data_IF_038383249154
#
_entry.id   IF_038383249154
#
_cell.length_a   1.000
_cell.length_b   1.000
_cell.length_c   1.000
_cell.angle_alpha   90.00
_cell.angle_beta   90.00
_cell.angle_gamma   90.00
#
_symmetry.space_group_name_H-M   'P 1'
#
loop_
_entity.id
_entity.type
_entity.pdbx_description
1 polymer ?
#
# COMPACT_ATOMS: atom_id res chain seq x y z
N UNK A 1 27.68 -33.28 9.31
CA UNK A 1 27.12 -35.17 8.38
C UNK A 1 26.92 -34.44 7.01
N UNK A 2 27.34 -34.68 6.33
CA UNK A 2 27.68 -34.65 5.01
C UNK A 2 25.90 -35.22 4.58
N UNK A 3 25.37 -35.03 3.64
CA UNK A 3 24.27 -35.45 2.93
C UNK A 3 24.35 -35.55 1.88
N UNK A 4 24.05 -36.93 1.29
CA UNK A 4 24.24 -37.15 -0.53
C UNK A 4 22.68 -36.30 -0.62
N UNK A 5 23.13 -36.41 -2.14
CA UNK A 5 21.29 -35.76 -3.08
C UNK A 5 21.87 -36.41 -4.11
N UNK A 6 20.81 -37.52 -4.79
CA UNK A 6 20.62 -37.82 -5.72
C UNK A 6 20.01 -36.33 -6.73
N UNK A 7 20.80 -36.26 -8.06
CA UNK A 7 20.07 -35.01 -8.76
C UNK A 7 18.90 -35.61 -9.67
N UNK A 8 18.93 -37.21 -10.06
CA UNK A 8 17.58 -37.21 -10.72
C UNK A 8 16.29 -37.40 -9.79
N UNK A 9 16.33 -37.77 -8.92
CA UNK A 9 14.98 -38.08 -8.12
C UNK A 9 15.21 -37.36 -6.53
N UNK A 10 16.10 -36.07 -6.24
CA UNK A 10 16.37 -35.60 -5.34
C UNK A 10 16.36 -36.50 -3.67
N UNK A 11 16.51 -37.73 -3.94
CA UNK A 11 16.35 -38.11 -2.49
C UNK A 11 17.82 -37.91 -2.06
N UNK A 12 18.06 -37.89 -0.77
CA UNK A 12 18.52 -37.31 0.20
C UNK A 12 19.17 -38.67 1.29
N UNK A 13 20.28 -38.82 1.23
CA UNK A 13 21.32 -40.02 1.87
C UNK A 13 21.55 -39.72 2.88
N UNK A 14 22.16 -40.30 3.79
CA UNK A 14 22.68 -40.06 5.36
C UNK A 14 24.58 -40.58 4.94
N UNK A 15 24.21 -41.99 4.22
CA UNK A 15 25.68 -42.28 3.99
C UNK A 15 25.89 -42.67 2.55
N UNK A 16 27.43 -42.29 2.36
CA UNK A 16 27.75 -42.56 0.82
C UNK A 16 27.71 -43.93 0.24
N UNK A 17 27.52 -44.94 1.13
CA UNK A 17 27.25 -46.00 0.55
C UNK A 17 25.88 -46.37 0.11
N UNK A 18 24.93 -45.66 0.81
CA UNK A 18 23.36 -45.94 0.39
C UNK A 18 23.23 -45.44 -0.85
N UNK A 19 24.13 -44.45 -1.15
CA UNK A 19 23.85 -42.80 -2.11
C UNK A 19 24.42 -44.00 -3.19
N UNK A 20 25.48 -44.50 -3.41
CA UNK A 20 26.31 -45.40 -4.43
C UNK A 20 25.39 -46.50 -4.91
N UNK A 21 24.67 -47.08 -3.68
CA UNK A 21 23.66 -48.59 -3.98
C UNK A 21 22.55 -47.37 -4.73
N UNK A 22 22.52 -46.39 -4.54
CA UNK A 22 20.87 -46.00 -5.06
C UNK A 22 21.36 -45.81 -6.80
N UNK A 23 22.52 -45.08 -7.10
CA UNK A 23 23.27 -44.21 -8.44
C UNK A 23 23.40 -45.59 -9.18
N UNK A 24 24.03 -46.46 -8.13
CA UNK A 24 24.33 -48.12 -9.46
C UNK A 24 23.17 -48.91 -9.70
N UNK A 25 22.00 -48.74 -8.87
CA UNK A 25 21.02 -49.52 -9.33
C UNK A 25 20.54 -50.01 -11.00
N UNK A 26 20.33 -51.22 -10.94
CA UNK A 26 19.99 -51.99 -12.55
C UNK A 26 18.84 -50.70 -13.31
N UNK A 27 18.14 -50.30 -12.39
CA UNK A 27 16.61 -49.48 -13.12
C UNK A 27 16.93 -47.96 -12.49
N UNK A 28 17.53 -46.89 -13.25
CA UNK A 28 17.57 -45.60 -12.38
C UNK A 28 16.29 -45.12 -11.98
N UNK A 29 16.18 -43.70 -11.28
CA UNK A 29 15.23 -43.26 -11.01
C UNK A 29 14.95 -42.39 -11.97
N UNK A 30 13.87 -41.99 -11.98
CA UNK A 30 12.38 -41.25 -12.70
C UNK A 30 12.34 -39.79 -12.79
N UNK A 31 11.96 -39.28 -13.36
CA UNK A 31 11.30 -37.96 -12.72
C UNK A 31 9.73 -38.11 -12.20
N UNK A 32 9.48 -39.50 -12.38
CA UNK A 32 7.96 -39.74 -11.40
C UNK A 32 8.54 -39.52 -9.94
N UNK A 33 9.91 -40.34 -9.83
CA UNK A 33 9.95 -40.60 -8.95
C UNK A 33 10.70 -39.29 -7.99
N UNK A 34 10.80 -38.54 -8.52
CA UNK A 34 11.90 -37.12 -8.19
C UNK A 34 9.87 -36.45 -7.35
N UNK A 35 9.14 -35.97 -8.79
CA UNK A 35 7.71 -35.41 -8.07
C UNK A 35 7.07 -36.35 -6.69
N UNK A 36 7.15 -37.61 -6.47
CA UNK A 36 6.87 -38.32 -5.63
C UNK A 36 7.71 -37.73 -4.24
N UNK A 37 8.63 -37.75 -4.55
CA UNK A 37 9.98 -36.98 -3.39
C UNK A 37 8.93 -35.97 -3.04
N UNK A 38 9.07 -34.97 -3.80
CA UNK A 38 9.43 -33.31 -3.60
C UNK A 38 7.05 -32.97 -2.84
N UNK A 39 6.70 -33.93 -3.16
CA UNK A 39 4.98 -33.82 -2.65
C UNK A 39 5.27 -34.78 -1.79
N UNK A 40 6.07 -35.57 -1.19
CA UNK A 40 5.68 -36.16 0.30
C UNK A 40 5.68 -35.28 1.25
N UNK A 41 4.55 -35.49 1.73
CA UNK A 41 4.12 -34.99 3.02
C UNK A 41 4.88 -34.78 4.25
N UNK A 42 5.28 -35.92 4.06
CA UNK A 42 6.50 -36.47 5.27
C UNK A 42 7.79 -36.04 4.92
N UNK A 43 8.18 -34.82 4.13
CA UNK A 43 9.52 -34.40 3.66
C UNK A 43 9.38 -33.15 4.65
N UNK A 44 10.91 -32.93 4.81
CA UNK A 44 11.28 -31.86 5.78
C UNK A 44 11.49 -30.52 4.81
N UNK A 45 11.03 -29.18 4.57
CA UNK A 45 11.22 -28.31 3.95
C UNK A 45 12.25 -27.53 3.97
N UNK A 46 12.81 -27.91 5.44
CA UNK A 46 14.74 -27.17 4.88
C UNK A 46 15.67 -28.02 5.05
N UNK A 47 15.48 -29.44 5.16
CA UNK A 47 16.49 -30.12 5.10
C UNK A 47 16.66 -31.15 4.08
N UNK A 48 15.04 -31.56 3.38
CA UNK A 48 14.90 -31.97 2.03
C UNK A 48 14.45 -33.54 2.37
N UNK A 49 15.04 -34.09 3.89
CA UNK A 49 14.57 -35.38 4.51
C UNK A 49 13.18 -35.81 4.48
N UNK A 50 12.89 -36.73 4.22
CA UNK A 50 11.94 -38.11 4.40
C UNK A 50 11.65 -38.14 5.50
N UNK A 51 10.64 -38.23 6.07
CA UNK A 51 10.35 -39.01 7.42
C UNK A 51 9.43 -40.61 7.38
N UNK A 52 9.29 -41.01 8.32
CA UNK A 52 8.46 -42.30 8.31
C UNK A 52 7.23 -42.21 7.93
N UNK A 53 6.61 -41.33 9.65
CA UNK A 53 5.49 -40.24 9.75
C UNK A 53 5.46 -39.04 9.90
N UNK A 54 4.14 -38.26 9.91
CA UNK A 54 4.36 -36.53 10.32
C UNK A 54 5.30 -36.27 11.65
N UNK A 55 4.21 -37.69 12.62
CA UNK A 55 5.19 -37.17 13.73
C UNK A 55 6.47 -36.90 14.08
N UNK A 56 7.11 -37.89 13.61
CA UNK A 56 8.50 -37.85 12.83
C UNK A 56 9.43 -36.64 12.32
N UNK A 57 8.50 -35.98 12.03
CA UNK A 57 8.72 -34.42 10.92
C UNK A 57 8.71 -33.58 11.86
N UNK A 58 7.53 -33.77 12.81
CA UNK A 58 6.98 -32.76 13.31
C UNK A 58 8.41 -32.60 14.69
N UNK A 59 8.89 -33.55 15.47
CA UNK A 59 9.62 -34.19 16.09
C UNK A 59 10.98 -33.11 15.42
N UNK A 60 11.56 -33.68 14.26
CA UNK A 60 12.84 -33.00 13.56
C UNK A 60 12.41 -31.86 13.50
N UNK A 61 11.24 -30.98 13.03
CA UNK A 61 11.09 -29.35 13.16
C UNK A 61 11.21 -28.87 14.14
N UNK A 62 10.76 -29.62 15.35
CA UNK A 62 10.87 -29.15 16.67
C UNK A 62 12.13 -28.15 17.42
N UNK A 63 13.16 -29.59 17.18
CA UNK A 63 14.37 -29.32 17.67
C UNK A 63 15.50 -29.72 16.85
N UNK A 64 15.23 -30.54 15.38
CA UNK A 64 16.71 -31.76 15.43
C UNK A 64 16.91 -31.28 13.70
N UNK A 65 16.36 -30.22 13.47
CA UNK A 65 16.50 -29.09 12.10
C UNK A 65 17.50 -28.37 12.05
N UNK A 66 18.93 -28.94 11.96
CA UNK A 66 20.27 -27.85 11.65
C UNK A 66 20.16 -26.63 10.92
N UNK A 67 19.00 -27.62 9.33
CA UNK A 67 19.28 -26.38 8.14
C UNK A 67 18.03 -25.31 8.66
N UNK A 68 16.68 -25.51 9.46
CA UNK A 68 15.88 -24.59 10.07
C UNK A 68 16.36 -23.71 10.87
N UNK A 69 17.25 -24.52 11.77
CA UNK A 69 18.07 -23.49 12.76
C UNK A 69 18.93 -22.33 11.94
N UNK A 70 20.16 -22.56 11.21
CA UNK A 70 20.33 -21.96 9.95
C UNK A 70 19.41 -20.89 9.78
N UNK A 71 18.60 -21.54 9.04
CA UNK A 71 18.14 -20.20 8.63
C UNK A 71 17.23 -19.36 9.39
N UNK A 72 16.48 -19.71 10.09
CA UNK A 72 16.06 -18.90 11.33
C UNK A 72 16.85 -17.79 11.60
N UNK A 73 18.44 -18.43 12.28
CA UNK A 73 19.65 -17.31 12.69
C UNK A 73 19.67 -16.39 11.79
N UNK A 74 20.13 -16.98 10.47
CA UNK A 74 20.17 -16.03 9.26
C UNK A 74 19.60 -15.00 9.10
N UNK A 75 17.75 -14.71 9.32
CA UNK A 75 16.75 -14.20 9.27
C UNK A 75 16.36 -13.61 10.42
N UNK A 76 16.81 -13.92 11.78
CA UNK A 76 16.83 -13.55 12.69
C UNK A 76 18.05 -12.04 12.28
N UNK A 77 19.32 -12.32 12.45
CA UNK A 77 20.33 -11.67 12.02
C UNK A 77 20.21 -10.51 10.97
N UNK A 78 19.00 -10.67 9.74
CA UNK A 78 18.77 -9.82 8.67
C UNK A 78 18.15 -8.82 8.95
N UNK A 79 16.91 -9.02 10.20
CA UNK A 79 15.59 -8.10 10.33
C UNK A 79 16.39 -7.46 11.52
N UNK A 80 18.10 -7.82 12.61
CA UNK A 80 18.31 -7.26 13.61
C UNK A 80 18.92 -5.89 12.86
N UNK A 81 19.37 -6.49 11.54
CA UNK A 81 20.38 -5.22 10.60
C UNK A 81 19.04 -4.14 9.87
N UNK A 82 18.23 -4.95 10.05
CA UNK A 82 17.29 -3.89 8.89
C UNK A 82 16.50 -3.09 10.48
N UNK A 83 16.29 -3.26 11.45
CA UNK A 83 15.57 -2.73 12.14
C UNK A 83 16.31 -1.38 12.87
N UNK A 84 18.27 -1.52 12.97
CA UNK A 84 19.12 -0.60 13.06
C UNK A 84 19.01 0.39 11.68
N UNK A 85 18.91 0.20 10.46
CA UNK A 85 18.98 0.74 9.76
C UNK A 85 17.76 1.67 9.70
N UNK A 86 16.98 1.16 9.92
CA UNK A 86 15.16 1.76 10.17
C UNK A 86 15.40 2.99 10.93
N UNK A 87 15.99 2.71 12.40
CA UNK A 87 16.29 3.56 13.62
C UNK A 87 17.26 4.63 13.26
N UNK A 88 18.34 4.45 12.45
CA UNK A 88 18.94 5.84 11.82
C UNK A 88 18.71 6.33 10.89
N UNK A 89 17.49 5.99 9.73
CA UNK A 89 16.66 6.41 9.09
C UNK A 89 15.48 7.43 9.68
N UNK A 90 15.11 7.16 11.03
CA UNK A 90 14.40 7.88 11.68
C UNK A 90 14.83 8.65 12.51
N UNK A 91 15.99 8.60 12.91
CA UNK A 91 16.99 9.99 13.56
C UNK A 91 17.45 11.01 12.31
N UNK A 92 17.56 10.20 11.43
CA UNK A 92 17.79 11.67 10.61
C UNK A 92 16.67 12.60 10.00
N UNK A 93 15.84 11.27 9.92
CA UNK A 93 14.28 12.35 9.95
C UNK A 93 14.02 13.47 10.70
N UNK A 94 14.36 12.83 11.89
CA UNK A 94 14.52 13.74 13.45
C UNK A 94 14.83 15.11 13.27
N UNK A 95 16.28 14.74 12.92
CA UNK A 95 16.87 15.89 12.64
C UNK A 95 16.57 16.91 11.56
N UNK A 96 16.23 16.67 10.04
CA UNK A 96 15.45 17.61 9.28
C UNK A 96 14.45 18.21 9.68
N UNK A 97 13.41 17.49 10.63
CA UNK A 97 12.48 18.33 10.77
C UNK A 97 12.86 19.20 12.09
N UNK A 98 13.70 19.01 12.57
CA UNK A 98 13.78 20.11 13.75
C UNK A 98 15.00 21.30 12.60
N UNK A 99 15.46 21.02 11.09
CA UNK A 99 16.34 22.13 10.73
C UNK A 99 15.00 22.64 9.55
N UNK A 100 13.97 22.30 9.52
CA UNK A 100 13.38 22.74 8.79
C UNK A 100 12.11 23.68 9.19
N UNK A 101 11.80 23.14 10.95
CA UNK A 101 11.33 24.12 11.57
C UNK A 101 11.99 25.28 11.80
N UNK A 102 13.81 24.91 12.36
CA UNK A 102 14.40 26.56 12.21
C UNK A 102 14.15 27.33 11.18
N UNK A 103 14.49 26.74 9.98
CA UNK A 103 13.85 26.76 8.14
C UNK A 103 13.07 27.89 8.37
N UNK A 104 11.69 27.52 8.80
CA UNK A 104 10.39 28.69 8.76
C UNK A 104 10.57 29.24 9.44
N UNK A 105 10.90 29.31 10.69
CA UNK A 105 11.09 29.85 11.70
C UNK A 105 12.15 31.43 10.99
N UNK A 106 12.86 31.39 10.69
CA UNK A 106 13.71 31.96 9.97
C UNK A 106 12.94 32.98 8.28
N UNK A 107 12.58 32.63 7.69
CA UNK A 107 11.60 32.95 6.68
C UNK A 107 10.56 33.68 7.60
N UNK A 108 9.96 33.49 8.80
CA UNK A 108 8.64 34.32 9.12
C UNK A 108 9.65 35.87 9.51
N UNK A 109 10.68 35.47 10.27
CA UNK A 109 11.06 36.88 10.72
C UNK A 109 11.88 37.51 9.00
N UNK A 110 12.29 36.93 7.97
CA UNK A 110 13.04 37.43 7.06
C UNK A 110 11.43 38.44 6.49
N UNK A 111 9.94 38.01 6.79
CA UNK A 111 8.93 38.19 6.12
C UNK A 111 8.46 39.82 7.04
N UNK A 112 8.41 39.61 8.08
CA UNK A 112 8.46 40.87 9.13
C UNK A 112 9.58 41.76 8.75
N UNK A 113 10.80 41.31 8.30
CA UNK A 113 11.86 42.84 8.28
C UNK A 113 11.43 43.54 6.89
N UNK A 114 11.17 42.66 5.61
CA UNK A 114 10.75 43.42 4.53
C UNK A 114 9.62 44.22 4.32
N UNK A 115 8.27 44.05 5.51
CA UNK A 115 6.93 44.68 5.48
C UNK A 115 7.38 46.33 6.64
N UNK A 116 8.51 46.39 6.41
CA UNK A 116 8.99 47.43 7.31
C UNK A 116 9.28 48.47 6.64
N UNK A 117 9.86 48.50 5.28
CA UNK A 117 10.10 49.48 4.12
C UNK A 117 9.10 50.06 3.08
N UNK A 118 8.24 51.17 3.01
CA UNK A 118 7.70 51.98 2.14
C UNK A 118 7.05 52.87 3.22
N UNK A 119 7.63 53.87 3.79
CA UNK A 119 6.64 55.36 4.37
C UNK A 119 6.90 56.13 3.01
N UNK A 120 6.21 56.18 1.66
CA UNK A 120 6.07 57.25 1.14
C UNK A 120 5.03 57.82 1.41
N UNK A 121 4.97 59.41 1.66
CA UNK A 121 3.78 60.00 1.69
C UNK A 121 2.76 60.47 1.06
N UNK A 122 2.07 59.66 0.66
CA UNK A 122 1.00 59.73 -0.38
C UNK A 122 -0.85 59.98 0.42
N UNK A 123 -1.21 61.01 0.27
CA UNK A 123 -2.91 60.66 0.55
C UNK A 123 -3.76 59.74 -0.72
N UNK A 124 -3.76 58.33 -0.14
CA UNK A 124 -4.60 57.79 -0.74
C UNK A 124 -5.96 57.37 0.19
N UNK A 125 -6.95 57.70 -0.69
CA UNK A 125 -8.67 57.24 0.42
C UNK A 125 -8.21 55.48 0.37
N UNK A 126 -7.69 54.71 1.37
CA UNK A 126 -7.77 53.83 1.78
C UNK A 126 -9.55 53.35 2.08
N UNK A 127 -10.03 52.74 0.99
CA UNK A 127 -11.03 51.97 0.89
C UNK A 127 -10.50 50.52 1.73
N UNK A 128 -11.10 50.35 2.88
CA UNK A 128 -11.16 49.18 3.35
C UNK A 128 -10.56 48.36 2.72
N UNK A 129 -9.98 47.44 1.72
CA UNK A 129 -9.84 45.94 1.50
C UNK A 129 -9.42 45.06 2.60
N UNK A 130 -10.41 44.72 3.62
CA UNK A 130 -9.89 43.45 4.59
C UNK A 130 -9.68 42.70 4.33
N UNK A 131 -8.22 42.39 4.75
CA UNK A 131 -8.28 41.01 4.07
C UNK A 131 -9.19 39.98 3.92
N UNK A 132 -9.23 39.42 3.14
CA UNK A 132 -10.42 38.46 2.87
C UNK A 132 -9.40 37.15 3.25
N UNK A 133 -9.76 37.10 4.50
CA UNK A 133 -8.93 34.69 4.92
C UNK A 133 -10.30 34.56 3.74
N UNK A 134 -9.90 34.41 2.80
CA UNK A 134 -10.10 33.25 1.89
C UNK A 134 -10.77 32.02 3.02
N UNK A 135 -11.69 32.37 3.61
CA UNK A 135 -11.98 30.91 4.34
C UNK A 135 -12.89 29.86 3.21
N UNK A 136 -12.31 29.18 2.41
CA UNK A 136 -12.59 28.20 1.51
C UNK A 136 -13.48 26.82 2.12
N UNK A 137 -14.93 27.73 2.20
CA UNK A 137 -15.70 26.55 3.03
C UNK A 137 -16.35 25.58 1.66
N UNK A 138 -15.54 24.31 1.87
CA UNK A 138 -15.61 23.78 1.12
C UNK A 138 -16.41 22.19 2.01
N UNK A 139 -16.89 21.53 1.69
CA UNK A 139 -18.08 20.55 1.97
C UNK A 139 -17.38 19.20 2.13
N UNK A 140 -17.20 18.20 3.01
CA UNK A 140 -16.59 17.30 1.81
C UNK A 140 -17.98 16.42 1.79
N UNK A 141 -18.21 15.31 0.89
CA UNK A 141 -18.76 14.70 0.04
C UNK A 141 -19.36 13.45 0.21
N UNK A 142 -20.45 12.69 0.31
CA UNK A 142 -20.34 11.70 1.01
C UNK A 142 -19.63 10.59 0.09
N UNK A 143 -18.78 9.49 0.70
CA UNK A 143 -18.11 8.17 -0.12
C UNK A 143 -18.80 7.88 -0.83
N UNK A 144 -18.94 7.80 -2.17
CA UNK A 144 -19.94 6.48 -3.11
C UNK A 144 -20.64 8.37 -3.75
N UNK A 145 -20.68 9.57 -3.31
CA UNK A 145 -21.16 10.66 -3.99
C UNK A 145 -20.08 11.45 -5.03
N UNK A 146 -18.99 11.06 -5.10
CA UNK A 146 -18.20 12.00 -5.93
C UNK A 146 -18.82 12.61 -6.97
N UNK A 147 -18.16 13.64 -7.58
CA UNK A 147 -18.24 14.14 -8.68
C UNK A 147 -16.92 14.10 -9.18
N UNK A 148 -17.46 13.47 -10.62
CA UNK A 148 -16.60 12.91 -11.89
C UNK A 148 -16.84 13.74 -12.82
N UNK A 149 -17.29 14.84 -13.33
CA UNK A 149 -17.02 15.53 -13.89
C UNK A 149 -15.80 16.65 -14.33
N UNK A 150 -15.01 16.59 -13.12
CA UNK A 150 -13.54 17.63 -13.83
C UNK A 150 -12.91 16.56 -14.43
N UNK A 151 -12.78 14.58 -14.17
CA UNK A 151 -11.78 14.32 -15.21
C UNK A 151 -12.17 14.04 -16.53
N UNK A 152 -11.29 14.68 -16.84
CA UNK A 152 -11.28 14.63 -18.72
C UNK A 152 -11.16 13.57 -19.02
N UNK A 153 -11.28 13.45 -20.40
CA UNK A 153 -10.88 12.37 -21.30
C UNK A 153 -9.35 12.17 -21.21
N UNK A 154 -8.52 13.44 -21.32
CA UNK A 154 -7.17 12.54 -21.39
C UNK A 154 -6.89 12.00 -20.06
N UNK A 155 -7.42 12.40 -18.75
CA UNK A 155 -6.79 11.71 -17.54
C UNK A 155 -7.30 10.79 -17.55
N UNK A 156 -8.67 9.93 -18.22
CA UNK A 156 -9.19 8.35 -18.24
C UNK A 156 -8.35 7.76 -19.48
N UNK A 157 -7.81 8.44 -20.28
CA UNK A 157 -6.69 7.69 -21.34
C UNK A 157 -5.16 7.39 -20.47
N UNK A 158 -4.80 8.21 -20.00
CA UNK A 158 -4.14 7.97 -18.98
C UNK A 158 -3.94 6.77 -18.36
N UNK A 159 -5.35 6.87 -17.45
CA UNK A 159 -5.75 6.00 -15.81
C UNK A 159 -5.88 4.58 -16.81
N UNK A 160 -6.17 4.07 -18.22
CA UNK A 160 -6.81 2.97 -19.05
C UNK A 160 -5.08 2.60 -19.29
N UNK A 161 -4.42 3.42 -19.33
CA UNK A 161 -3.46 2.64 -20.03
C UNK A 161 -2.58 2.11 -18.89
N UNK A 162 -2.92 2.30 -17.54
CA UNK A 162 -2.00 1.27 -16.20
C UNK A 162 -3.14 -0.19 -16.30
N UNK A 163 -3.92 -0.07 -17.01
CA UNK A 163 -3.76 -1.66 -16.92
C UNK A 163 -4.43 -2.06 -15.72
N UNK A 164 -4.24 -3.17 -14.69
CA UNK A 164 -4.27 -4.01 -13.55
C UNK A 164 -4.19 -2.78 -12.15
N UNK A 165 -3.22 -1.83 -12.62
CA UNK A 165 -3.87 -0.62 -11.61
C UNK A 165 -4.30 0.44 -12.15
N UNK A 166 -5.46 0.64 -12.93
CA UNK A 166 -5.98 1.49 -13.33
C UNK A 166 -7.66 1.73 -12.10
N UNK A 167 -7.68 1.20 -11.90
CA UNK A 167 -8.47 0.85 -10.52
C UNK A 167 -7.98 2.06 -9.22
N UNK A 168 -6.14 1.45 -8.69
CA UNK A 168 -6.29 2.21 -7.73
C UNK A 168 -5.40 3.40 -7.95
N UNK A 169 -4.90 3.87 -9.83
CA UNK A 169 -4.90 5.12 -10.01
C UNK A 169 -6.21 5.84 -9.84
N UNK A 170 -7.20 5.47 -10.94
CA UNK A 170 -8.56 6.31 -10.15
C UNK A 170 -8.80 6.52 -9.06
N UNK A 171 -8.59 5.98 -7.82
CA UNK A 171 -8.98 5.63 -6.66
C UNK A 171 -8.03 7.05 -6.05
N UNK A 172 -6.76 7.21 -6.54
CA UNK A 172 -5.88 8.43 -5.97
C UNK A 172 -6.51 9.70 -6.65
N UNK A 173 -6.89 9.46 -8.04
CA UNK A 173 -7.27 11.03 -8.77
C UNK A 173 -8.64 11.14 -8.08
N UNK A 174 -9.47 10.49 -7.19
CA UNK A 174 -10.97 10.75 -7.28
C UNK A 174 -10.49 11.43 -5.75
N UNK A 175 -10.14 10.26 -4.57
CA UNK A 175 -9.99 10.66 -3.00
C UNK A 175 -8.75 11.61 -2.54
N UNK A 176 -7.50 11.42 -3.33
CA UNK A 176 -6.35 11.97 -2.94
C UNK A 176 -6.23 13.05 -3.80
N UNK A 177 -6.83 13.54 -4.27
CA UNK A 177 -6.60 15.01 -5.22
C UNK A 177 -6.62 16.96 -4.57
N UNK A 178 -5.36 16.61 -3.84
CA UNK A 178 -5.30 18.07 -3.34
C UNK A 178 -6.05 19.47 -3.63
N UNK A 179 -6.90 19.83 -5.21
CA UNK A 179 -7.34 20.36 -5.21
C UNK A 179 -8.82 20.24 -5.32
N UNK A 180 -9.31 19.06 -4.91
CA UNK A 180 -10.79 18.69 -4.69
C UNK A 180 -11.11 18.16 -3.41
N UNK A 181 -10.53 18.80 -2.34
CA UNK A 181 -10.92 18.82 -1.14
C UNK A 181 -12.35 17.93 -0.68
N UNK A 182 -13.21 18.35 -1.62
CA UNK A 182 -14.63 17.90 -1.23
C UNK A 182 -14.84 15.90 -1.03
N UNK A 183 -13.74 15.40 -2.24
CA UNK A 183 -13.80 14.09 -2.31
C UNK A 183 -12.76 13.69 -0.91
N UNK A 184 -12.30 14.28 -0.59
CA UNK A 184 -11.27 13.63 0.95
C UNK A 184 -11.85 12.65 2.00
N UNK A 185 -12.91 11.48 1.76
CA UNK A 185 -13.83 11.20 2.00
C UNK A 185 -13.47 9.66 2.49
N UNK A 186 -12.24 8.89 2.16
CA UNK A 186 -11.88 7.41 2.53
C UNK A 186 -10.95 7.93 2.86
N UNK A 187 -10.28 6.65 4.19
CA UNK A 187 -8.43 6.78 4.31
C UNK A 187 -8.34 5.23 5.02
N UNK A 188 -7.43 4.96 5.31
CA UNK A 188 -7.24 4.43 6.61
C UNK A 188 -6.35 4.51 7.11
N UNK A 189 -6.87 4.61 8.41
CA UNK A 189 -6.15 5.43 9.88
C UNK A 189 -4.56 4.42 10.26
N UNK A 190 -4.66 3.00 10.28
CA UNK A 190 -4.18 1.96 10.69
C UNK A 190 -3.81 0.99 9.71
N UNK A 191 -2.79 0.12 9.57
CA UNK A 191 -2.39 -1.22 8.50
C UNK A 191 -2.85 -2.14 9.26
N UNK A 192 -2.71 -1.97 10.66
CA UNK A 192 -3.14 -2.89 11.24
C UNK A 192 -4.53 -3.61 11.34
N UNK A 193 -5.43 -2.53 11.74
CA UNK A 193 -6.92 -2.75 11.90
C UNK A 193 -7.84 -3.27 10.48
N UNK A 194 -9.04 -4.19 10.47
CA UNK A 194 -9.74 -4.42 9.67
C UNK A 194 -10.38 -3.64 8.75
N UNK A 195 -10.08 -2.26 9.54
CA UNK A 195 -11.27 -0.93 9.15
C UNK A 195 -10.71 0.22 8.01
N UNK A 196 -11.30 0.88 7.52
CA UNK A 196 -11.49 1.79 6.89
C UNK A 196 -12.22 3.01 7.46
N UNK A 197 -11.72 4.49 7.66
CA UNK A 197 -12.43 5.41 8.01
C UNK A 197 -13.10 5.88 6.12
N UNK A 198 -14.85 6.00 6.71
CA UNK A 198 -15.57 7.20 5.22
C UNK A 198 -16.02 7.70 6.02
N UNK A 199 -16.20 8.75 4.92
CA UNK A 199 -17.58 9.77 5.17
C UNK A 199 -18.94 9.40 4.38
N UNK A 200 -20.04 9.94 5.52
CA UNK A 200 -21.15 9.66 5.00
C UNK A 200 -21.65 10.46 5.02
N UNK A 201 -21.66 12.00 4.70
CA UNK A 201 -22.26 12.74 4.48
C UNK A 201 -22.72 13.68 5.78
N UNK A 202 -22.43 13.46 6.77
CA UNK A 202 -22.48 13.85 8.27
C UNK A 202 -21.09 13.40 8.98
N UNK A 203 -21.06 12.13 9.37
CA UNK A 203 -19.50 11.76 10.00
C UNK A 203 -18.87 10.77 9.25
N UNK A 204 -17.51 10.60 10.28
CA UNK A 204 -16.80 9.89 9.92
C UNK A 204 -17.14 8.41 10.68
N UNK A 205 -17.02 6.96 10.09
CA UNK A 205 -17.41 6.10 10.00
C UNK A 205 -16.41 4.88 10.05
N UNK A 206 -16.52 3.94 10.32
CA UNK A 206 -15.43 3.15 10.51
C UNK A 206 -16.50 1.69 9.69
N UNK A 207 -15.54 1.38 8.64
CA UNK A 207 -16.77 -0.17 7.92
C UNK A 207 -15.26 -1.25 7.80
N UNK A 208 -15.72 -2.15 7.49
CA UNK A 208 -15.14 -2.94 7.38
C UNK A 208 -13.95 -3.13 6.12
N UNK A 209 -13.12 -3.03 5.88
CA UNK A 209 -11.97 -3.08 4.67
C UNK A 209 -12.12 -3.88 3.80
N UNK A 210 -12.22 -5.53 4.10
CA UNK A 210 -12.24 -5.67 2.58
C UNK A 210 -13.67 -5.83 1.37
N UNK A 211 -14.72 -5.30 2.78
CA UNK A 211 -15.87 -4.97 1.93
C UNK A 211 -15.88 -4.05 1.09
N UNK A 212 -15.38 -2.30 2.07
CA UNK A 212 -15.11 -1.45 1.18
C UNK A 212 -14.09 -1.80 -0.09
N UNK A 213 -12.88 -2.52 0.08
CA UNK A 213 -12.30 -2.33 -0.97
C UNK A 213 -12.85 -3.18 -2.06
N UNK A 214 -13.56 -4.10 -1.63
CA UNK A 214 -14.32 -4.91 -2.85
C UNK A 214 -15.81 -4.19 -3.57
N UNK A 215 -16.46 -3.11 -2.89
CA UNK A 215 -17.13 -2.51 -3.35
C UNK A 215 -16.46 -1.28 -4.41
N UNK A 216 -15.19 -0.67 -3.80
CA UNK A 216 -14.21 0.25 -4.51
C UNK A 216 -14.02 -0.39 -5.92
N UNK A 217 -13.17 -1.67 -5.73
CA UNK A 217 -13.07 -2.45 -7.02
C UNK A 217 -14.24 -2.32 -8.18
N UNK A 218 -15.25 -2.75 -7.61
CA UNK A 218 -16.65 -3.35 -8.29
C UNK A 218 -16.73 -2.06 -8.84
N UNK A 219 -17.54 -1.03 -8.10
CA UNK A 219 -17.40 0.60 -8.57
C UNK A 219 -16.93 1.41 -9.56
N UNK A 220 -15.28 1.31 -9.25
CA UNK A 220 -14.53 1.73 -10.08
C UNK A 220 -14.13 0.78 -11.10
N UNK A 221 -14.50 -0.22 -11.59
CA UNK A 221 -14.59 -0.98 -12.70
C UNK A 221 -15.30 -0.89 -13.56
N UNK A 222 -16.78 -0.74 -12.91
CA UNK A 222 -17.32 -0.10 -13.83
C UNK A 222 -17.57 1.44 -14.45
N UNK A 223 -17.13 2.22 -13.44
CA UNK A 223 -16.81 3.61 -14.31
C UNK A 223 -15.80 3.30 -15.74
N UNK A 224 -14.73 2.48 -15.04
CA UNK A 224 -13.78 2.81 -16.21
C UNK A 224 -14.30 2.09 -17.59
N UNK A 225 -14.87 0.75 -16.92
CA UNK A 225 -15.15 0.15 -18.85
C UNK A 225 -15.78 0.79 -19.17
N UNK A 226 -17.27 1.65 -18.73
CA UNK A 226 -18.12 2.36 -19.42
C UNK A 226 -17.66 3.11 -20.18
N UNK A 227 -15.91 4.18 -19.30
CA UNK A 227 -15.13 5.06 -20.01
C UNK A 227 -14.14 4.18 -21.15
N UNK A 228 -14.10 3.11 -21.06
CA UNK A 228 -13.16 2.57 -22.39
C UNK A 228 -14.23 1.95 -23.41
N UNK A 229 -15.49 1.96 -23.48
CA UNK A 229 -16.10 1.85 -24.19
C UNK A 229 -16.68 3.05 -25.28
N UNK A 230 -16.22 4.35 -24.20
CA UNK A 230 -16.73 5.25 -25.06
C UNK A 230 -15.44 5.54 -25.80
N UNK A 231 -13.81 5.55 -25.43
CA UNK A 231 -12.86 5.89 -25.90
C UNK A 231 -12.02 4.91 -26.55
N UNK A 232 -12.13 3.64 -26.83
CA UNK A 232 -11.68 2.55 -27.55
C UNK A 232 -10.92 3.56 -28.71
N UNK A 233 -11.87 3.47 -29.52
CA UNK A 233 -11.95 4.10 -30.78
C UNK A 233 -10.37 5.08 -30.88
N UNK A 234 -10.25 5.63 -29.69
CA UNK A 234 -8.87 6.81 -29.32
C UNK A 234 -7.71 6.99 -28.69
N UNK A 235 -8.07 5.56 -28.30
CA UNK A 235 -6.78 4.62 -27.78
C UNK A 235 -5.71 3.55 -28.51
N UNK A 236 -4.24 4.29 -28.13
CA UNK A 236 -3.28 3.63 -28.66
C UNK A 236 -3.81 2.14 -28.50
N UNK A 237 -2.86 0.83 -29.45
CA UNK A 237 -2.98 -0.43 -29.30
C UNK A 237 -2.69 -0.78 -28.31
N UNK A 238 -1.52 -0.31 -27.80
CA UNK A 238 -1.23 -0.67 -26.17
C UNK A 238 -1.68 -0.33 -25.14
N UNK A 239 -2.59 0.86 -24.78
CA UNK A 239 -3.55 0.76 -23.75
C UNK A 239 -4.83 0.24 -24.14
N UNK A 240 -5.21 -0.30 -24.73
CA UNK A 240 -6.35 -1.18 -25.64
C UNK A 240 -6.01 -2.44 -24.96
N UNK A 241 -4.73 -2.79 -25.63
CA UNK A 241 -4.12 -4.41 -25.35
C UNK A 241 -4.29 -4.64 -23.52
N UNK A 242 -3.66 -3.65 -22.86
CA UNK A 242 -3.46 -3.81 -21.30
C UNK A 242 -4.72 -3.81 -20.40
N UNK A 243 -5.59 -3.17 -20.90
CA UNK A 243 -6.74 -2.32 -20.30
C UNK A 243 -7.82 -3.66 -20.42
N UNK A 244 -7.72 -4.73 -21.65
CA UNK A 244 -8.70 -5.16 -22.43
C UNK A 244 -8.13 -6.39 -21.49
N UNK A 245 -6.51 -6.73 -21.19
CA UNK A 245 -6.35 -8.33 -20.06
C UNK A 245 -7.01 -7.74 -19.05
N UNK A 246 -6.72 -6.51 -18.18
CA UNK A 246 -7.35 -5.92 -17.14
C UNK A 246 -8.77 -7.05 -16.83
N UNK A 247 -9.60 -6.20 -18.03
CA UNK A 247 -10.91 -6.47 -17.60
C UNK A 247 -11.76 -8.19 -17.75
N UNK A 248 -10.07 -8.96 -19.26
CA UNK A 248 -10.96 -10.45 -18.95
C UNK A 248 -9.95 -11.08 -18.00
N UNK A 249 -9.07 -10.58 -17.20
CA UNK A 249 -9.12 -11.04 -15.72
C UNK A 249 -9.21 -10.49 -14.23
N UNK A 250 -10.20 -9.74 -14.76
CA UNK A 250 -10.54 -8.81 -13.58
C UNK A 250 -11.48 -9.60 -12.00
N UNK A 251 -11.82 -10.42 -12.14
CA UNK A 251 -12.55 -11.51 -12.06
C UNK A 251 -11.61 -12.89 -11.05
N UNK A 252 -10.48 -12.45 -11.24
CA UNK A 252 -9.49 -13.83 -10.93
C UNK A 252 -9.06 -13.10 -9.65
N UNK A 253 -9.31 -14.31 -8.96
CA UNK A 253 -8.82 -14.20 -7.05
C UNK A 253 -7.17 -13.59 -6.97
N UNK A 254 -6.44 -13.48 -7.23
CA UNK A 254 -5.32 -13.07 -7.51
C UNK A 254 -5.09 -12.10 -8.06
N UNK A 255 -6.18 -11.39 -8.96
CA UNK A 255 -5.85 -9.97 -9.39
C UNK A 255 -6.48 -8.94 -8.20
N UNK A 256 -8.02 -9.79 -8.01
CA UNK A 256 -8.30 -8.90 -7.23
C UNK A 256 -7.67 -8.66 -5.82
N UNK A 257 -7.28 -9.53 -5.12
CA UNK A 257 -6.10 -9.69 -3.85
C UNK A 257 -4.88 -8.52 -4.48
N UNK A 258 -4.13 -8.68 -5.33
CA UNK A 258 -3.74 -7.85 -5.58
C UNK A 258 -4.09 -6.41 -5.72
N UNK A 259 -5.13 -5.80 -6.09
CA UNK A 259 -5.59 -5.03 -6.08
C UNK A 259 -6.29 -4.24 -5.23
N UNK A 260 -7.01 -5.50 -4.24
CA UNK A 260 -7.31 -4.75 -2.63
C UNK A 260 -5.95 -4.25 -2.03
N UNK A 261 -4.31 -5.21 -2.22
CA UNK A 261 -3.61 -4.22 -1.92
C UNK A 261 -3.02 -3.21 -2.16
N UNK A 262 -2.94 -2.96 -3.40
CA UNK A 262 -2.62 -1.81 -3.54
C UNK A 262 -3.33 -0.86 -3.13
N UNK A 263 -4.71 -0.99 -3.27
CA UNK A 263 -5.62 0.15 -2.71
C UNK A 263 -5.20 0.53 -0.76
N UNK A 264 -5.28 -0.93 -0.50
CA UNK A 264 -4.96 -0.74 1.06
C UNK A 264 -3.90 0.03 1.33
N UNK A 265 -2.44 -0.38 0.94
CA UNK A 265 -1.34 0.65 0.66
C UNK A 265 -1.48 2.17 -0.10
N UNK A 266 -2.13 2.24 -0.68
CA UNK A 266 -2.52 4.08 -1.17
C UNK A 266 -3.59 4.46 -0.05
N UNK A 267 -4.98 3.68 0.16
CA UNK A 267 -5.70 4.29 1.47
C UNK A 267 -4.90 4.83 2.93
N UNK A 268 -3.81 4.40 2.89
CA UNK A 268 -2.51 4.38 4.19
C UNK A 268 -1.91 5.43 3.96
N UNK A 269 -1.26 5.48 2.50
CA UNK A 269 0.03 6.22 2.60
C UNK A 269 -0.80 7.21 2.14
N UNK A 270 -1.77 7.71 1.54
CA UNK A 270 -2.01 9.44 1.84
C UNK A 270 -3.34 9.34 2.77
N UNK A 271 -3.52 9.13 3.92
CA UNK A 271 -3.94 9.36 4.36
C UNK A 271 -4.11 10.69 5.34
N UNK A 272 -2.75 11.50 5.04
CA UNK A 272 -2.19 12.95 5.54
C UNK A 272 -3.46 13.97 4.97
N UNK A 273 -3.63 13.46 3.83
CA UNK A 273 -4.38 14.74 2.75
C UNK A 273 -6.38 14.79 3.38
N UNK A 274 -6.85 13.58 3.53
CA UNK A 274 -8.04 13.49 3.86
C UNK A 274 -8.09 13.61 5.62
N UNK A 275 -7.16 13.31 6.38
CA UNK A 275 -6.64 14.00 8.14
C UNK A 275 -6.75 15.46 7.64
N UNK A 276 -5.95 16.30 7.20
CA UNK A 276 -6.01 17.54 6.83
C UNK A 276 -7.32 18.24 6.79
N UNK A 277 -8.20 18.00 5.72
CA UNK A 277 -9.43 18.51 5.25
C UNK A 277 -10.29 17.99 6.57
N UNK A 278 -10.05 17.15 7.32
CA UNK A 278 -11.15 16.76 8.64
C UNK A 278 -10.86 17.63 9.69
N UNK A 279 -9.24 18.08 9.91
CA UNK A 279 -9.02 18.98 10.83
C UNK A 279 -9.13 20.16 10.84
N UNK A 280 -9.42 20.70 9.23
CA UNK A 280 -9.82 22.42 8.70
C UNK A 280 -11.64 22.25 8.88
N UNK A 281 -12.27 21.02 8.99
CA UNK A 281 -13.70 21.15 9.02
C UNK A 281 -13.66 21.23 10.99
N UNK A 282 -13.25 20.23 11.44
CA UNK A 282 -13.18 20.82 12.96
C UNK A 282 -12.78 21.64 13.75
N UNK A 283 -11.71 22.57 13.32
CA UNK A 283 -11.68 23.62 13.70
C UNK A 283 -12.70 24.58 13.32
N UNK A 284 -13.33 24.73 12.48
CA UNK A 284 -14.57 25.67 11.72
C UNK A 284 -15.64 25.41 12.21
N UNK A 285 -16.04 24.54 13.09
CA UNK A 285 -17.45 23.68 13.64
C UNK A 285 -17.29 24.71 15.11
N UNK A 286 -18.45 25.75 14.71
CA UNK A 286 -19.20 26.59 16.14
C UNK A 286 -19.59 25.93 16.83
N UNK A 287 -19.71 24.48 17.13
CA UNK A 287 -19.87 23.63 18.50
C UNK A 287 -18.83 23.16 19.47
N UNK A 288 -17.28 23.94 18.30
CA UNK A 288 -16.40 23.16 19.50
C UNK A 288 -16.16 23.71 20.87
N UNK A 289 -16.97 22.48 21.73
CA UNK A 289 -16.35 23.21 23.21
C UNK A 289 -15.04 22.90 23.82
N UNK A 290 -14.05 24.05 23.92
CA UNK A 290 -13.30 24.40 23.94
C UNK A 290 -12.33 23.58 25.29
N UNK A 291 -11.83 22.21 25.47
CA UNK A 291 -11.97 21.97 26.66
C UNK A 291 -10.50 22.55 27.33
N UNK A 292 -10.07 23.38 27.02
CA UNK A 292 -8.25 23.92 27.22
C UNK A 292 -8.71 25.16 28.46
N UNK A 293 -9.98 25.29 29.36
CA UNK A 293 -9.46 25.29 30.71
C UNK A 293 -9.72 24.52 31.59
N UNK A 294 -9.03 24.72 32.46
CA UNK A 294 -8.73 23.82 33.95
C UNK A 294 -7.99 22.40 33.64
N UNK A 295 -6.54 22.98 33.80
CA UNK A 295 -5.64 22.53 35.04
C UNK A 295 -4.10 22.74 34.88
#
# INVERSE_FOLDING_TARGET
>A
METFTCNKCLKTFTTKSNYTRHTKRKIPCTEEDKIKYIENKNRCNYCLKVFASQQSLKRHLDGKCKAKEKDTREKEELMTKLIKEKNEQAKQMSLMMKDMEEMKQKIIKLEQQNGKRITVKGNINTQNIGTQNIQNNFKIIAYGKEDLSYIMEKDFKQILNKGFKSVPNLVEFIHFNKNKPENHNVYISNMRDNYVLIYDGEKWQLKERDDVLQEMIENKTDILSEKFDELINQLDESTTKKFRRFLDEKDEDKIVSQIKKDLKMLLYNNKKIPEKTREILELNDPKRIDYSVEI
#
